data_IF_457826235912
#
_entry.id   IF_457826235912
#
_cell.length_a   1.000
_cell.length_b   1.000
_cell.length_c   1.000
_cell.angle_alpha   90.00
_cell.angle_beta   90.00
_cell.angle_gamma   90.00
#
_symmetry.space_group_name_H-M   'P 1'
#
loop_
_entity.id
_entity.type
_entity.pdbx_description
1 polymer ?
#
# COMPACT_ATOMS: atom_id res chain seq x y z
N UNK A 1 -43.47 34.48 30.40
CA UNK A 1 -42.32 34.14 30.09
C UNK A 1 -41.65 33.52 30.17
N UNK A 2 -41.80 32.91 28.41
CA UNK A 2 -42.10 31.31 27.86
C UNK A 2 -41.25 31.38 26.46
N UNK A 3 -40.93 32.59 25.63
CA UNK A 3 -40.31 33.00 24.47
C UNK A 3 -38.95 33.38 24.44
N UNK A 4 -37.84 32.81 25.53
CA UNK A 4 -36.81 33.28 25.77
C UNK A 4 -35.63 31.83 25.51
N UNK A 5 -36.74 30.34 25.26
CA UNK A 5 -35.73 29.22 25.52
C UNK A 5 -35.64 28.12 23.96
N UNK A 6 -36.01 29.23 23.11
CA UNK A 6 -35.72 28.30 21.98
C UNK A 6 -35.07 29.10 20.86
N UNK A 7 -33.96 29.77 21.54
CA UNK A 7 -32.89 30.41 20.60
C UNK A 7 -31.15 29.44 20.35
N UNK A 8 -31.61 28.34 21.31
CA UNK A 8 -29.78 28.17 21.98
C UNK A 8 -29.85 26.73 21.30
N UNK A 9 -30.63 26.35 20.41
CA UNK A 9 -30.37 24.59 19.93
C UNK A 9 -30.08 24.84 18.15
N UNK A 10 -30.19 25.78 17.72
CA UNK A 10 -29.15 25.92 16.10
C UNK A 10 -27.76 25.77 15.66
N UNK A 11 -26.96 25.91 16.54
CA UNK A 11 -25.12 26.22 16.40
C UNK A 11 -24.43 24.66 16.54
N UNK A 12 -24.93 23.25 16.22
CA UNK A 12 -24.08 22.27 16.95
C UNK A 12 -24.55 21.06 15.36
N UNK A 13 -24.33 22.09 14.27
CA UNK A 13 -24.17 21.38 12.97
C UNK A 13 -22.93 21.61 12.42
N UNK A 14 -22.20 20.60 11.98
CA UNK A 14 -20.74 20.92 10.62
C UNK A 14 -19.65 21.08 11.74
N UNK A 15 -19.03 20.19 12.19
CA UNK A 15 -17.62 19.71 12.09
C UNK A 15 -17.25 18.39 11.76
N UNK A 16 -18.00 17.89 10.93
CA UNK A 16 -17.27 16.68 9.87
C UNK A 16 -16.56 16.92 8.95
N UNK A 17 -15.50 17.23 9.48
CA UNK A 17 -14.38 17.51 8.72
C UNK A 17 -13.73 16.46 8.28
N UNK A 18 -13.87 16.21 6.69
CA UNK A 18 -13.09 16.27 5.77
C UNK A 18 -11.89 15.37 5.59
N UNK A 19 -11.62 14.29 6.42
CA UNK A 19 -10.22 13.49 6.55
C UNK A 19 -10.41 12.85 5.04
N UNK A 20 -11.49 12.53 4.55
CA UNK A 20 -11.64 11.83 2.99
C UNK A 20 -11.87 12.78 1.80
N UNK A 21 -11.71 14.29 1.85
CA UNK A 21 -11.11 15.18 1.07
C UNK A 21 -9.22 15.20 1.00
N UNK A 22 -9.19 14.92 2.14
CA UNK A 22 -7.49 15.34 2.40
C UNK A 22 -6.81 13.78 1.84
N UNK A 23 -7.34 12.96 1.97
CA UNK A 23 -6.72 11.41 1.23
C UNK A 23 -7.18 11.51 -0.07
N UNK A 24 -8.73 11.68 -0.28
CA UNK A 24 -8.40 12.13 -2.04
C UNK A 24 -7.65 13.22 -2.84
N UNK A 25 -7.08 14.11 -2.52
CA UNK A 25 -6.46 15.35 -2.77
C UNK A 25 -4.85 14.59 -2.81
N UNK A 26 -4.42 13.91 -1.65
CA UNK A 26 -2.86 12.98 -1.68
C UNK A 26 -2.93 12.30 -2.57
N UNK A 27 -3.86 10.83 -2.85
CA UNK A 27 -3.96 10.31 -3.87
C UNK A 27 -3.69 10.97 -5.51
N UNK A 28 -4.96 12.18 -5.57
CA UNK A 28 -5.08 12.60 -6.78
C UNK A 28 -3.58 13.41 -7.23
N UNK A 29 -2.61 13.40 -6.19
CA UNK A 29 -1.66 14.10 -6.70
C UNK A 29 -0.78 14.29 -7.87
N UNK A 30 -0.58 15.10 -8.72
CA UNK A 30 -0.26 14.96 -9.73
C UNK A 30 1.68 14.75 -10.04
N UNK A 31 2.36 15.36 -8.81
CA UNK A 31 3.89 14.93 -8.50
C UNK A 31 4.07 14.20 -7.43
N UNK A 32 4.15 12.65 -7.78
CA UNK A 32 4.37 11.80 -6.57
C UNK A 32 5.65 11.90 -5.92
N UNK A 33 6.98 12.84 -6.31
CA UNK A 33 8.22 12.46 -6.45
C UNK A 33 8.33 13.43 -4.59
N UNK A 34 9.01 12.63 -3.47
CA UNK A 34 9.23 13.31 -2.64
C UNK A 34 9.66 12.36 -1.26
N UNK A 35 9.64 12.17 -0.04
CA UNK A 35 9.44 11.50 1.09
C UNK A 35 8.23 11.57 1.52
N UNK A 36 7.56 10.11 1.78
CA UNK A 36 6.47 9.40 2.37
C UNK A 36 6.70 9.12 4.01
N UNK A 37 6.25 9.67 4.73
CA UNK A 37 6.43 8.87 6.06
C UNK A 37 7.83 9.20 7.08
N UNK A 38 8.96 8.35 7.69
CA UNK A 38 9.91 8.50 8.09
C UNK A 38 11.18 7.25 7.75
N UNK A 39 12.45 7.33 6.82
CA UNK A 39 13.23 6.87 6.87
C UNK A 39 14.33 7.21 7.56
N UNK A 40 15.35 5.54 8.14
CA UNK A 40 16.62 5.51 9.01
C UNK A 40 17.38 6.56 7.84
N UNK A 41 18.64 6.43 8.39
CA UNK A 41 19.59 7.00 7.69
C UNK A 41 20.68 5.96 7.15
N UNK A 42 20.04 4.98 7.21
CA UNK A 42 21.11 3.40 6.75
C UNK A 42 21.14 3.47 5.95
N UNK A 43 22.27 2.82 4.89
CA UNK A 43 22.59 3.38 3.02
C UNK A 43 22.58 1.88 2.43
N UNK A 44 22.08 0.43 3.69
CA UNK A 44 22.11 -0.79 2.59
C UNK A 44 20.67 -0.75 2.22
N UNK A 45 20.70 -0.98 0.50
CA UNK A 45 19.31 -1.00 0.10
C UNK A 45 18.99 -2.25 -0.73
N UNK A 46 18.40 -3.09 -0.81
CA UNK A 46 17.88 -4.07 -1.16
C UNK A 46 17.57 -4.28 -2.42
N UNK A 47 17.92 -4.73 -3.63
CA UNK A 47 16.72 -4.57 -4.52
C UNK A 47 15.70 -5.96 -4.24
N UNK A 48 14.21 -5.87 -5.15
CA UNK A 48 13.16 -6.94 -4.63
C UNK A 48 13.38 -8.33 -4.81
N UNK A 49 14.67 -8.61 -5.70
CA UNK A 49 15.04 -10.15 -6.05
C UNK A 49 15.76 -10.46 -5.19
N UNK A 50 16.92 -9.65 -4.96
CA UNK A 50 17.83 -10.22 -4.31
C UNK A 50 17.31 -10.36 -2.91
N UNK A 51 15.91 -9.69 -2.65
CA UNK A 51 15.25 -9.91 -1.33
C UNK A 51 14.37 -11.13 -0.85
N UNK A 52 13.83 -11.04 -1.70
CA UNK A 52 12.62 -12.54 -2.30
C UNK A 52 13.83 -13.00 -2.71
N UNK A 53 14.57 -13.49 -3.07
CA UNK A 53 15.87 -15.09 -3.40
C UNK A 53 16.13 -15.14 -1.60
N UNK A 54 16.63 -14.33 -0.80
CA UNK A 54 17.14 -14.32 0.52
C UNK A 54 16.30 -14.21 1.30
N UNK A 55 14.94 -14.94 1.24
CA UNK A 55 13.80 -14.13 2.03
C UNK A 55 13.74 -14.43 3.75
N UNK A 56 14.71 -15.70 3.66
CA UNK A 56 15.12 -16.39 4.89
C UNK A 56 15.69 -15.67 6.28
N UNK A 57 16.43 -15.05 5.46
CA UNK A 57 17.53 -14.60 6.11
C UNK A 57 16.86 -12.57 6.56
N UNK A 58 15.67 -12.03 5.73
CA UNK A 58 15.21 -11.02 6.11
C UNK A 58 13.74 -10.81 6.78
N UNK A 59 13.27 -12.44 6.99
CA UNK A 59 11.94 -12.30 7.45
C UNK A 59 12.05 -11.88 8.80
N UNK A 60 10.78 -10.85 9.14
CA UNK A 60 10.80 -9.82 10.41
C UNK A 60 12.07 -8.78 10.40
N UNK A 61 12.66 -8.81 9.62
CA UNK A 61 13.57 -7.86 9.70
C UNK A 61 13.22 -6.30 9.69
N UNK A 62 13.72 -5.07 10.03
CA UNK A 62 13.39 -3.90 9.10
C UNK A 62 14.77 -3.82 8.05
N UNK A 63 14.36 -3.18 6.64
CA UNK A 63 15.23 -3.75 5.69
C UNK A 63 14.93 -1.95 5.07
N UNK A 64 15.45 -1.75 3.68
CA UNK A 64 15.14 -1.26 3.00
C UNK A 64 15.27 -1.36 1.57
N UNK A 65 14.32 -1.43 0.49
CA UNK A 65 14.01 -1.87 -0.64
C UNK A 65 13.66 -1.41 -1.76
N UNK A 66 14.42 -1.10 -2.65
CA UNK A 66 14.15 -0.46 -3.96
C UNK A 66 13.73 -1.16 -5.34
N UNK A 67 12.99 -0.22 -5.55
CA UNK A 67 12.32 -1.36 -7.16
C UNK A 67 11.45 -0.38 -8.02
N UNK A 68 10.80 -0.50 -8.83
CA UNK A 68 9.69 0.22 -9.63
C UNK A 68 8.49 -0.12 -9.62
N UNK A 69 7.38 0.85 -9.08
CA UNK A 69 6.08 0.83 -9.07
C UNK A 69 5.42 0.55 -9.57
N UNK A 70 4.32 -0.84 -10.07
CA UNK A 70 3.73 -1.38 -10.97
C UNK A 70 2.61 -1.09 -10.58
N UNK A 71 1.71 -0.43 -9.50
CA UNK A 71 0.30 -0.47 -9.29
C UNK A 71 0.12 0.48 -7.90
N UNK A 72 -0.48 1.03 -7.73
CA UNK A 72 -0.67 1.87 -6.28
C UNK A 72 -2.06 1.50 -5.98
N UNK A 73 -2.51 1.42 -4.54
CA UNK A 73 -3.68 1.31 -4.11
C UNK A 73 -4.91 2.29 -4.84
N UNK A 74 -5.94 2.13 -5.74
CA UNK A 74 -6.57 2.93 -6.41
C UNK A 74 -7.89 3.59 -5.42
N UNK A 75 -8.07 2.95 -4.59
CA UNK A 75 -9.04 3.32 -3.07
C UNK A 75 -8.59 4.39 -2.40
N UNK A 76 -7.56 4.54 -1.75
CA UNK A 76 -6.77 4.83 -0.31
C UNK A 76 -4.77 5.25 -0.49
N UNK A 77 -4.49 4.62 -1.70
CA UNK A 77 -2.82 4.60 -1.73
C UNK A 77 -2.52 4.12 -0.39
N UNK A 78 -2.85 3.18 0.31
CA UNK A 78 -2.32 2.78 1.40
C UNK A 78 -1.38 1.54 0.96
N UNK A 79 -1.10 0.87 -0.35
CA UNK A 79 -0.01 0.10 -0.52
C UNK A 79 0.26 0.61 -1.75
N UNK A 80 1.99 -0.07 -2.03
CA UNK A 80 2.41 -0.15 -3.62
C UNK A 80 2.56 -1.23 -3.88
N UNK A 81 2.84 -1.70 -5.16
CA UNK A 81 2.85 -3.62 -5.70
C UNK A 81 4.32 -3.05 -6.68
N UNK A 82 5.56 -3.32 -5.93
CA UNK A 82 6.64 -2.74 -6.39
C UNK A 82 7.53 -4.06 -6.64
N UNK A 83 7.91 -3.91 -8.38
CA UNK A 83 8.29 -4.90 -9.03
C UNK A 83 10.05 -5.00 -8.52
N UNK A 84 10.60 -5.58 -9.05
CA UNK A 84 12.28 -5.87 -9.20
C UNK A 84 12.86 -4.95 -10.92
N UNK A 85 14.17 -4.85 -11.04
CA UNK A 85 14.46 -4.47 -12.62
C UNK A 85 14.13 -5.78 -13.24
N UNK A 86 14.37 -6.84 -12.98
CA UNK A 86 14.83 -7.65 -14.12
C UNK A 86 13.24 -8.53 -14.89
N UNK A 87 12.50 -7.81 -14.36
CA UNK A 87 10.80 -8.49 -14.93
C UNK A 87 10.24 -10.13 -14.59
N UNK A 88 11.02 -10.67 -13.68
CA UNK A 88 10.83 -12.30 -13.29
C UNK A 88 9.54 -12.18 -13.09
N UNK A 89 8.19 -11.47 -12.52
CA UNK A 89 7.17 -11.35 -12.18
C UNK A 89 7.39 -11.74 -10.54
N UNK A 90 8.37 -11.22 -9.76
CA UNK A 90 8.20 -11.03 -8.81
C UNK A 90 7.84 -9.39 -7.61
N UNK A 91 7.24 -9.88 -6.79
CA UNK A 91 6.92 -8.37 -6.59
C UNK A 91 7.03 -8.73 -4.95
N UNK A 92 6.89 -7.39 -4.23
CA UNK A 92 6.64 -6.90 -2.87
C UNK A 92 5.64 -6.76 -2.40
N UNK A 93 4.91 -6.29 -2.08
CA UNK A 93 3.91 -5.45 -1.70
C UNK A 93 4.06 -4.50 -0.42
N UNK A 94 4.43 -3.17 -0.61
CA UNK A 94 4.31 -2.14 0.50
C UNK A 94 3.68 -1.57 0.87
N UNK A 95 3.01 -1.72 1.82
CA UNK A 95 1.60 -1.60 2.46
C UNK A 95 2.10 -0.52 3.58
N UNK A 96 1.45 0.31 4.24
CA UNK A 96 1.56 1.39 4.92
C UNK A 96 0.10 1.01 6.38
N UNK A 97 0.11 1.46 7.26
CA UNK A 97 -1.16 1.38 8.05
C UNK A 97 -1.89 2.63 7.45
N UNK A 98 -3.47 2.25 7.64
CA UNK A 98 -4.52 3.45 6.68
C UNK A 98 -4.45 4.46 7.72
N UNK A 99 -4.22 5.59 6.41
CA UNK A 99 -4.16 6.78 7.40
C UNK A 99 -2.82 7.64 7.54
N UNK A 100 -1.70 7.06 7.62
CA UNK A 100 -0.52 7.32 8.17
C UNK A 100 0.12 7.60 6.66
N UNK A 101 -0.11 7.13 5.67
CA UNK A 101 0.37 7.74 4.27
C UNK A 101 -0.11 7.44 3.22
N UNK A 102 -0.26 8.26 2.32
CA UNK A 102 -1.25 8.34 0.66
C UNK A 102 -0.31 8.55 -0.22
N UNK A 103 -0.41 6.95 -1.10
CA UNK A 103 0.59 7.18 -1.70
C UNK A 103 -0.13 7.93 -3.13
N UNK A 104 0.46 8.50 -4.03
CA UNK A 104 -0.50 8.95 -5.14
C UNK A 104 -0.61 8.28 -6.29
N UNK A 105 -1.34 8.34 -6.94
CA UNK A 105 -1.79 7.59 -8.48
C UNK A 105 -1.01 7.46 -9.51
N UNK A 106 -0.46 8.87 -9.30
CA UNK A 106 0.85 9.32 -10.71
C UNK A 106 2.15 8.25 -10.23
N UNK A 107 2.18 8.20 -8.57
CA UNK A 107 2.81 7.36 -8.26
C UNK A 107 3.73 5.68 -9.39
N UNK A 108 2.92 5.84 -10.20
CA UNK A 108 2.87 4.28 -11.04
C UNK A 108 3.97 4.23 -12.01
N UNK A 109 5.07 3.65 -12.59
CA UNK A 109 5.82 3.60 -13.05
C UNK A 109 7.41 4.27 -12.27
N UNK A 110 7.30 4.54 -11.11
CA UNK A 110 8.17 5.60 -10.49
C UNK A 110 9.26 4.74 -9.91
N UNK A 111 10.51 4.92 -9.66
CA UNK A 111 11.04 4.32 -8.41
C UNK A 111 10.87 4.70 -7.47
N UNK A 112 11.05 3.37 -6.30
CA UNK A 112 10.91 3.92 -4.98
C UNK A 112 11.95 3.18 -4.27
N UNK A 113 12.59 3.52 -3.01
CA UNK A 113 13.21 2.95 -2.02
C UNK A 113 12.13 3.75 -0.60
N UNK A 114 11.76 2.03 -0.18
CA UNK A 114 10.83 1.96 1.07
C UNK A 114 11.63 1.42 2.41
N UNK A 115 11.21 1.73 3.12
CA UNK A 115 11.44 1.03 4.71
C UNK A 115 10.75 0.41 5.50
N UNK A 116 10.51 -0.87 6.40
CA UNK A 116 9.80 -1.01 6.84
C UNK A 116 10.13 -2.85 6.96
N UNK A 117 9.37 -3.48 7.88
CA UNK A 117 9.73 -4.85 8.41
C UNK A 117 8.92 -5.66 7.24
N UNK A 118 9.79 -6.43 6.75
CA UNK A 118 10.01 -7.88 6.02
C UNK A 118 9.01 -8.88 6.25
N UNK A 119 8.16 -9.34 6.00
CA UNK A 119 7.37 -10.47 6.22
C UNK A 119 6.85 -11.39 4.69
N UNK A 120 6.80 -12.95 5.39
CA UNK A 120 6.17 -13.32 3.92
C UNK A 120 5.19 -14.53 4.66
N UNK A 121 3.60 -14.07 4.03
CA UNK A 121 2.45 -14.53 4.32
C UNK A 121 2.59 -16.21 3.00
N UNK A 122 2.73 -17.49 3.81
CA UNK A 122 2.33 -18.51 2.89
C UNK A 122 0.66 -18.87 3.21
N UNK A 123 -0.01 -19.29 1.42
CA UNK A 123 -1.56 -19.52 1.45
C UNK A 123 -1.68 -20.51 1.09
N UNK A 124 -2.60 -21.25 1.66
CA UNK A 124 -3.30 -22.35 0.63
C UNK A 124 -4.24 -21.77 -0.22
N UNK A 125 -4.27 -23.01 -0.78
CA UNK A 125 -5.26 -22.93 -2.06
C UNK A 125 -6.43 -22.24 -2.15
N UNK A 126 -6.99 -21.96 -1.18
CA UNK A 126 -8.58 -21.21 -0.44
C UNK A 126 -8.30 -19.98 -0.17
N UNK A 127 -7.26 -19.57 0.46
CA UNK A 127 -6.18 -18.11 1.05
C UNK A 127 -5.60 -17.55 -0.39
N UNK A 128 -5.05 -18.41 -1.19
CA UNK A 128 -4.81 -17.92 -2.29
C UNK A 128 -6.15 -16.91 -3.61
N UNK A 129 -6.48 -17.93 -3.38
CA UNK A 129 -8.20 -17.97 -4.52
C UNK A 129 -8.80 -16.47 -3.87
N UNK A 130 -8.72 -16.96 -2.40
CA UNK A 130 -9.61 -15.72 -1.68
C UNK A 130 -8.67 -14.26 -2.07
N UNK A 131 -7.46 -14.58 -1.89
CA UNK A 131 -6.54 -13.31 -1.78
C UNK A 131 -6.71 -12.96 -3.21
N UNK A 132 -6.34 -13.08 -4.64
CA UNK A 132 -6.45 -12.58 -5.58
C UNK A 132 -7.98 -12.36 -6.00
N UNK A 133 -9.29 -12.81 -5.41
CA UNK A 133 -10.83 -12.08 -5.74
C UNK A 133 -10.31 -10.65 -5.05
N UNK A 134 -9.96 -10.89 -3.84
CA UNK A 134 -9.74 -9.23 -2.94
C UNK A 134 -9.39 -8.65 -4.05
N UNK A 135 -7.56 -8.95 -4.58
CA UNK A 135 -7.05 -7.55 -5.11
C UNK A 135 -7.59 -7.35 -6.55
N UNK A 136 -8.57 -8.33 -7.14
CA UNK A 136 -9.45 -7.79 -8.10
C UNK A 136 -10.48 -6.79 -7.68
N UNK A 137 -11.48 -7.16 -6.69
CA UNK A 137 -12.45 -6.56 -6.05
C UNK A 137 -11.72 -5.01 -5.46
N UNK A 138 -10.31 -4.63 -5.43
CA UNK A 138 -10.12 -3.56 -5.29
C UNK A 138 -9.88 -2.74 -6.42
N UNK A 139 -9.34 -3.50 -7.59
CA UNK A 139 -9.74 -2.50 -8.96
C UNK A 139 -11.13 -2.76 -9.64
N UNK A 140 -12.15 -3.18 -8.87
CA UNK A 140 -13.64 -2.89 -9.90
C UNK A 140 -14.06 -4.14 -10.09
N UNK A 141 -12.79 -5.46 -10.15
CA UNK A 141 -12.90 -6.54 -11.35
C UNK A 141 -13.73 -7.25 -10.51
N UNK A 142 -14.52 -8.03 -10.86
CA UNK A 142 -15.50 -9.05 -10.03
C UNK A 142 -15.23 -10.51 -10.49
N UNK A 143 -14.75 -11.40 -9.95
CA UNK A 143 -14.20 -12.54 -10.55
C UNK A 143 -14.95 -13.34 -9.56
N UNK A 144 -14.89 -14.89 -9.93
CA UNK A 144 -15.32 -15.76 -9.46
C UNK A 144 -14.09 -16.81 -9.40
N UNK A 145 -14.19 -17.00 -7.62
CA UNK A 145 -12.88 -17.67 -7.09
C UNK A 145 -13.02 -19.26 -7.57
N UNK A 146 -13.66 -19.74 -8.41
CA UNK A 146 -14.04 -21.40 -9.17
C UNK A 146 -13.05 -20.88 -10.57
N UNK A 147 -13.27 -19.84 -11.06
CA UNK A 147 -12.46 -19.55 -12.56
C UNK A 147 -10.81 -19.24 -12.11
N UNK A 148 -10.81 -19.21 -10.88
CA UNK A 148 -9.16 -18.66 -10.43
C UNK A 148 -7.95 -19.72 -10.62
N UNK A 149 -7.35 -19.78 -11.71
CA UNK A 149 -5.92 -20.66 -11.84
C UNK A 149 -4.86 -19.90 -11.02
N UNK A 150 -4.52 -20.68 -10.33
CA UNK A 150 -3.00 -20.44 -9.06
C UNK A 150 -1.83 -20.74 -10.17
N UNK A 151 -0.70 -20.16 -9.74
CA UNK A 151 0.68 -20.39 -10.04
C UNK A 151 1.71 -20.86 -8.59
N UNK A 152 2.34 -21.19 -8.85
CA UNK A 152 3.56 -20.72 -7.65
C UNK A 152 3.67 -19.76 -6.98
N UNK A 153 3.55 -18.56 -7.12
CA UNK A 153 3.92 -17.26 -6.88
C UNK A 153 2.27 -17.50 -5.92
N UNK A 154 1.20 -17.13 -6.59
CA UNK A 154 0.00 -17.42 -5.84
C UNK A 154 0.13 -17.53 -4.55
N UNK A 155 1.10 -18.41 -4.02
CA UNK A 155 0.61 -18.90 -2.92
C UNK A 155 1.90 -18.50 -1.59
N UNK A 156 2.63 -17.24 -1.67
CA UNK A 156 3.03 -16.36 -1.18
C UNK A 156 2.70 -15.02 -1.75
N UNK A 157 2.52 -14.36 -0.28
CA UNK A 157 2.43 -12.74 -0.24
C UNK A 157 3.83 -11.96 0.77
N UNK A 158 4.30 -11.64 -0.53
CA UNK A 158 6.08 -10.64 0.10
C UNK A 158 5.11 -9.01 0.67
N UNK A 159 5.63 -9.04 1.60
CA UNK A 159 4.97 -7.84 2.28
C UNK A 159 6.13 -6.61 2.52
N UNK A 160 6.56 -5.78 2.64
CA UNK A 160 7.23 -4.45 3.67
C UNK A 160 5.83 -3.84 4.19
N UNK A 161 5.77 -3.98 5.40
CA UNK A 161 5.13 -2.76 6.45
C UNK A 161 6.21 -2.01 6.50
N UNK A 162 5.63 -0.81 5.63
CA UNK A 162 6.68 0.30 5.51
C UNK A 162 6.35 1.22 6.54
N UNK A 163 7.19 2.51 7.08
CA UNK A 163 7.22 2.76 7.48
C UNK A 163 8.02 4.17 6.86
N UNK A 164 8.40 4.55 5.91
CA UNK A 164 8.30 5.34 4.93
C UNK A 164 9.05 4.52 3.82
N UNK A 165 9.06 6.03 2.76
CA UNK A 165 9.17 5.57 1.46
C UNK A 165 9.94 6.91 0.75
N UNK A 166 10.55 6.77 -0.34
CA UNK A 166 11.13 7.87 -1.11
C UNK A 166 10.57 7.27 -2.70
N UNK A 167 9.86 8.16 -2.97
CA UNK A 167 9.82 8.11 -4.69
C UNK A 167 10.63 9.76 -5.54
N UNK A 168 11.31 8.69 -6.83
CA UNK A 168 11.59 9.51 -7.76
C UNK A 168 11.27 10.06 -8.71
#
# INVERSE_FOLDING_TARGET
MIFRVLLIFLFIVCFSCNSNDSEQKLLNKSNPTGLYGNMSKTDKVHGVDELIHNKDDYINSIVKVTGVIEEVCPMRGCWLQVGGEDNNNKKIRFKVKDGDIVFPLSSKGRKVVAEGQFSVLSLNTKQAKNWKKHLAAEKGIDIDTASIILTDNDYFEYRLNTIGAEIF
#
